data_IF_882311905947
#
_entry.id   IF_882311905947
#
_cell.length_a   1.000
_cell.length_b   1.000
_cell.length_c   1.000
_cell.angle_alpha   90.00
_cell.angle_beta   90.00
_cell.angle_gamma   90.00
#
_symmetry.space_group_name_H-M   'P 1'
#
loop_
_entity.id
_entity.type
_entity.pdbx_description
1 polymer ?
#
# COMPACT_ATOMS: atom_id res chain seq x y z
N UNK A 1 -24.92 -4.04 -8.22
CA UNK A 1 -23.94 -4.26 -8.04
C UNK A 1 -23.44 -2.59 -8.06
N UNK A 2 -22.81 -2.54 -6.21
CA UNK A 2 -21.76 -0.86 -6.50
C UNK A 2 -21.29 -0.36 -7.48
N UNK A 3 -20.98 0.73 -7.74
CA UNK A 3 -20.35 1.52 -8.47
C UNK A 3 -18.72 1.24 -8.12
N UNK A 4 -17.56 1.49 -9.14
CA UNK A 4 -16.51 1.36 -8.64
C UNK A 4 -16.17 2.57 -7.67
N UNK A 5 -16.74 3.86 -7.98
CA UNK A 5 -16.62 4.63 -7.17
C UNK A 5 -17.08 4.56 -5.67
N UNK A 6 -18.12 3.90 -5.87
CA UNK A 6 -18.88 3.37 -4.37
C UNK A 6 -18.18 2.93 -3.45
N UNK A 7 -17.71 1.60 -3.99
CA UNK A 7 -16.62 0.58 -3.84
C UNK A 7 -15.40 0.42 -3.34
N UNK A 8 -14.71 2.03 -3.80
CA UNK A 8 -13.79 2.67 -3.47
C UNK A 8 -13.76 3.58 -2.39
N UNK A 9 -14.78 4.44 -2.07
CA UNK A 9 -15.10 5.25 -0.95
C UNK A 9 -15.27 4.18 -0.34
N UNK A 10 -15.90 3.37 0.27
CA UNK A 10 -16.14 2.62 1.59
C UNK A 10 -14.85 1.73 1.64
N UNK A 11 -14.21 1.12 0.92
CA UNK A 11 -12.67 0.83 1.39
C UNK A 11 -12.31 1.74 1.92
N UNK A 12 -11.81 2.96 1.08
CA UNK A 12 -11.26 3.68 2.31
C UNK A 12 -11.84 4.42 3.53
N UNK A 13 -13.05 4.60 3.53
CA UNK A 13 -13.71 4.60 5.05
C UNK A 13 -13.70 3.55 5.94
N UNK A 14 -13.81 2.21 5.24
CA UNK A 14 -13.66 1.60 6.57
C UNK A 14 -11.80 1.25 6.87
N UNK A 15 -11.19 1.78 5.86
CA UNK A 15 -9.41 1.45 6.16
C UNK A 15 -9.41 2.47 7.35
N UNK A 16 -9.63 3.67 6.70
CA UNK A 16 -9.44 5.26 7.60
C UNK A 16 -10.49 5.17 8.95
N UNK A 17 -11.38 4.97 9.04
CA UNK A 17 -12.41 4.98 10.51
C UNK A 17 -12.52 3.73 10.79
N UNK A 18 -12.27 2.57 10.25
CA UNK A 18 -13.11 1.25 10.93
C UNK A 18 -12.69 1.28 12.15
N UNK A 19 -13.21 0.12 13.10
CA UNK A 19 -12.92 -0.19 14.26
C UNK A 19 -11.97 -1.20 14.04
N UNK A 20 -10.52 -1.68 14.26
CA UNK A 20 -9.71 -2.76 13.57
C UNK A 20 -10.04 -3.36 14.66
N UNK A 21 -10.76 -3.33 15.57
CA UNK A 21 -10.95 -5.00 16.68
C UNK A 21 -12.47 -5.26 16.20
N UNK A 22 -13.14 -4.56 15.43
CA UNK A 22 -14.51 -5.50 14.84
C UNK A 22 -14.38 -6.38 14.60
N UNK A 23 -15.25 -7.57 14.67
CA UNK A 23 -15.17 -8.68 14.08
C UNK A 23 -15.50 -8.40 12.05
N UNK A 24 -15.99 -7.60 11.86
CA UNK A 24 -16.62 -7.18 10.72
C UNK A 24 -15.18 -6.51 9.84
N UNK A 25 -14.36 -6.18 10.41
CA UNK A 25 -13.26 -5.03 9.67
C UNK A 25 -12.66 -5.64 8.60
N UNK A 26 -12.13 -6.66 8.66
CA UNK A 26 -11.68 -7.76 7.86
C UNK A 26 -12.70 -8.15 6.51
N UNK A 27 -13.42 -8.56 6.86
CA UNK A 27 -14.60 -9.07 5.95
C UNK A 27 -15.07 -7.28 5.00
N UNK A 28 -15.20 -6.36 5.84
CA UNK A 28 -15.74 -5.52 5.19
C UNK A 28 -14.62 -4.54 4.34
N UNK A 29 -13.38 -4.87 4.10
CA UNK A 29 -12.37 -4.58 3.24
C UNK A 29 -12.18 -5.43 2.26
N UNK A 30 -12.55 -6.89 2.78
CA UNK A 30 -12.27 -7.53 1.69
C UNK A 30 -13.20 -7.60 0.84
N UNK A 31 -14.54 -7.50 1.29
CA UNK A 31 -15.85 -7.37 0.36
C UNK A 31 -15.68 -6.34 -0.56
N UNK A 32 -15.25 -5.01 -0.09
CA UNK A 32 -14.70 -3.80 -0.82
C UNK A 32 -13.56 -3.85 -1.71
N UNK A 33 -12.81 -4.99 -1.85
CA UNK A 33 -11.48 -5.24 -2.37
C UNK A 33 -12.34 -6.10 -3.83
N UNK A 34 -12.82 -7.04 -3.14
CA UNK A 34 -13.71 -8.16 -3.94
C UNK A 34 -14.38 -7.45 -5.19
N UNK A 35 -15.61 -6.20 -4.57
CA UNK A 35 -16.15 -5.27 -5.66
C UNK A 35 -15.35 -4.80 -6.41
N UNK A 36 -14.32 -4.13 -6.42
CA UNK A 36 -13.41 -3.22 -6.90
C UNK A 36 -12.54 -4.43 -7.85
N UNK A 37 -12.43 -5.52 -7.49
CA UNK A 37 -11.84 -6.23 -8.09
C UNK A 37 -12.42 -6.86 -9.32
N UNK A 38 -13.37 -6.98 -9.65
CA UNK A 38 -14.76 -7.26 -10.43
C UNK A 38 -14.79 -6.12 -11.84
N UNK A 39 -14.14 -5.05 -12.04
CA UNK A 39 -14.04 -4.12 -12.77
C UNK A 39 -12.83 -4.99 -13.99
N UNK A 40 -11.88 -6.03 -13.45
CA UNK A 40 -10.93 -6.03 -14.62
C UNK A 40 -9.75 -5.03 -14.69
N UNK A 41 -8.59 -4.85 -13.67
CA UNK A 41 -7.66 -4.02 -14.11
C UNK A 41 -6.59 -4.07 -14.98
N UNK A 42 -5.93 -3.64 -15.72
CA UNK A 42 -4.59 -3.68 -16.23
C UNK A 42 -3.86 -2.74 -15.80
N UNK A 43 -2.42 -3.44 -15.85
CA UNK A 43 -2.02 -2.07 -15.19
C UNK A 43 -1.01 -1.16 -16.00
N UNK A 44 -1.63 -0.14 -16.24
CA UNK A 44 -1.28 1.51 -16.82
C UNK A 44 -0.39 1.91 -16.20
N UNK A 45 0.61 2.17 -17.28
CA UNK A 45 1.97 2.60 -16.72
C UNK A 45 2.22 4.29 -16.47
N UNK A 46 1.42 4.62 -16.81
CA UNK A 46 1.32 6.26 -16.91
C UNK A 46 0.49 6.36 -15.36
N UNK A 47 -0.71 5.87 -14.83
CA UNK A 47 -0.82 5.95 -13.90
C UNK A 47 -0.37 5.22 -12.93
N UNK A 48 0.78 4.17 -12.99
CA UNK A 48 1.29 3.77 -11.74
C UNK A 48 2.33 4.69 -11.93
N UNK A 49 2.98 5.40 -11.92
CA UNK A 49 3.83 6.11 -12.11
C UNK A 49 4.05 7.22 -11.18
N UNK A 50 4.73 7.14 -10.50
CA UNK A 50 5.05 8.51 -9.24
C UNK A 50 4.85 7.41 -7.87
N UNK A 51 4.29 8.46 -6.61
CA UNK A 51 4.27 7.96 -5.28
C UNK A 51 3.25 7.64 -4.78
N UNK A 52 3.28 6.34 -3.92
CA UNK A 52 2.68 5.96 -3.23
C UNK A 52 2.50 5.46 -2.03
N UNK A 53 1.61 5.52 -1.25
CA UNK A 53 1.97 5.22 0.28
C UNK A 53 0.65 4.04 0.89
N UNK A 54 1.28 3.41 1.35
CA UNK A 54 0.68 1.69 2.05
C UNK A 54 -0.33 2.54 2.85
N UNK A 55 -1.59 2.30 2.47
CA UNK A 55 -2.69 2.47 3.92
C UNK A 55 -2.82 1.34 4.61
N UNK A 56 -2.85 0.36 3.98
CA UNK A 56 -3.44 -1.06 4.36
C UNK A 56 -2.68 -2.21 3.78
N UNK A 57 -2.16 -3.42 4.63
CA UNK A 57 -1.59 -4.51 3.86
C UNK A 57 -2.36 -5.71 4.85
N UNK A 58 -2.61 -6.66 4.20
CA UNK A 58 -2.72 -7.79 4.49
C UNK A 58 -2.11 -9.53 3.96
N UNK A 59 -1.28 -9.85 4.66
CA UNK A 59 -0.25 -11.24 4.54
C UNK A 59 -1.68 -12.36 4.28
N UNK A 60 -1.31 -13.20 3.61
CA UNK A 60 -2.20 -14.50 2.97
C UNK A 60 -2.22 -15.61 4.15
N UNK A 61 -3.33 -16.63 3.73
CA UNK A 61 -3.91 -17.19 5.18
C UNK A 61 -2.83 -18.62 5.69
N UNK A 62 -1.57 -18.25 4.80
CA UNK A 62 -0.70 -19.61 5.05
C UNK A 62 0.62 -19.01 6.06
N UNK A 63 0.38 -18.34 6.58
CA UNK A 63 1.12 -18.00 8.11
C UNK A 63 0.06 -18.50 9.77
N UNK A 64 0.67 -19.12 10.05
CA UNK A 64 -0.25 -19.65 11.48
C UNK A 64 -0.21 -19.00 12.48
N UNK A 65 0.59 -17.78 12.97
CA UNK A 65 0.91 -16.98 14.23
C UNK A 65 0.32 -15.92 13.09
N UNK A 66 -1.51 -15.26 14.05
CA UNK A 66 -1.32 -13.83 13.82
C UNK A 66 -1.65 -12.75 12.30
N UNK A 67 -3.10 -12.73 11.94
CA UNK A 67 -3.16 -12.24 10.43
C UNK A 67 -2.63 -10.57 10.85
N UNK A 68 -0.98 -10.97 10.70
CA UNK A 68 -0.43 -8.91 10.68
C UNK A 68 -0.99 -8.00 9.53
N UNK A 69 -2.04 -7.76 10.21
CA UNK A 69 -2.68 -6.24 9.11
C UNK A 69 -2.11 -5.28 9.92
N UNK A 70 -2.37 -4.09 9.07
CA UNK A 70 -1.16 -3.27 9.54
C UNK A 70 -1.85 -2.29 8.62
N UNK A 71 -2.49 -1.26 9.34
CA UNK A 71 -2.94 -0.20 9.12
C UNK A 71 -1.66 1.22 8.79
N UNK A 72 -1.29 2.18 7.76
CA UNK A 72 -0.42 3.22 8.08
C UNK A 72 -0.56 4.28 9.52
N UNK A 73 -0.21 3.85 10.66
CA UNK A 73 -0.47 5.06 11.69
C UNK A 73 0.51 5.91 11.45
N UNK A 74 0.37 7.24 12.16
CA UNK A 74 2.10 8.39 11.96
C UNK A 74 3.07 7.15 12.92
N UNK A 75 2.63 5.96 13.89
CA UNK A 75 3.84 5.55 14.82
C UNK A 75 4.65 4.53 13.85
N UNK A 76 3.76 4.23 12.74
CA UNK A 76 4.29 2.84 12.02
C UNK A 76 5.09 3.10 10.65
N UNK A 77 4.99 4.34 10.57
CA UNK A 77 6.58 4.91 10.11
C UNK A 77 5.89 5.27 8.58
N UNK A 78 5.94 5.74 7.89
CA UNK A 78 5.89 6.02 6.37
C UNK A 78 6.04 4.81 5.46
N UNK A 79 5.16 4.15 4.95
CA UNK A 79 5.64 2.81 4.14
C UNK A 79 5.43 3.16 3.20
N UNK A 80 5.80 3.47 1.84
CA UNK A 80 5.51 3.51 0.32
C UNK A 80 6.44 2.77 -0.78
N UNK A 81 5.86 2.68 -1.87
CA UNK A 81 5.91 1.94 -3.14
C UNK A 81 6.07 2.40 -4.10
N UNK A 82 7.13 3.47 -4.55
CA UNK A 82 6.74 4.55 -5.66
C UNK A 82 7.48 4.01 -6.79
N UNK A 83 6.68 4.33 -8.01
CA UNK A 83 7.16 3.81 -9.10
C UNK A 83 8.02 4.88 -10.10
N UNK A 84 8.76 4.35 -10.83
CA UNK A 84 9.96 5.35 -11.74
C UNK A 84 9.54 4.04 -13.09
N UNK A 85 8.31 4.67 -13.75
CA UNK A 85 8.31 3.67 -14.95
C UNK A 85 9.44 4.07 -16.03
N UNK A 86 10.25 5.39 -15.97
CA UNK A 86 10.80 5.49 -17.44
C UNK A 86 12.05 4.40 -16.93
N UNK A 87 12.72 4.20 -15.54
CA UNK A 87 13.73 3.35 -15.42
C UNK A 87 13.08 2.18 -15.28
N UNK A 88 11.96 1.80 -15.10
CA UNK A 88 11.40 0.17 -15.40
C UNK A 88 12.18 -0.83 -13.30
N UNK A 89 11.86 0.54 -12.67
CA UNK A 89 11.56 0.45 -11.26
C UNK A 89 10.43 0.81 -10.42
N UNK A 90 10.63 0.08 -9.34
CA UNK A 90 9.49 0.96 -7.99
C UNK A 90 10.50 0.61 -6.46
N UNK A 91 10.68 1.16 -6.01
CA UNK A 91 11.11 1.72 -4.79
C UNK A 91 10.14 1.26 -3.35
N UNK A 92 10.32 0.19 -2.79
CA UNK A 92 9.79 0.16 -1.34
C UNK A 92 10.55 0.57 -0.54
N UNK A 93 9.91 1.97 0.28
CA UNK A 93 10.21 3.05 1.22
C UNK A 93 9.27 2.07 2.52
N UNK A 94 10.33 2.16 3.70
CA UNK A 94 9.83 2.42 5.18
C UNK A 94 10.71 2.58 6.05
N UNK A 95 10.01 4.06 6.56
CA UNK A 95 10.61 4.86 7.94
C UNK A 95 10.92 4.07 8.72
N UNK A 96 11.72 3.28 9.58
CA UNK A 96 11.56 3.00 10.78
C UNK A 96 12.60 3.89 11.67
N UNK A 97 12.05 2.90 13.42
CA UNK A 97 13.10 3.74 14.13
C UNK A 97 12.67 4.94 14.41
N UNK A 98 11.21 5.87 14.37
CA UNK A 98 10.57 6.77 14.23
C UNK A 98 11.10 7.96 13.48
N UNK A 99 11.74 7.42 12.22
CA UNK A 99 12.35 8.33 10.86
C UNK A 99 14.06 8.24 11.47
N UNK A 100 14.54 7.55 12.54
CA UNK A 100 15.52 7.77 12.23
C UNK A 100 16.52 6.82 11.22
N UNK A 101 15.76 5.79 10.73
CA UNK A 101 16.45 5.03 9.59
C UNK A 101 15.35 4.46 8.58
N UNK A 102 16.14 4.89 7.29
CA UNK A 102 15.07 4.38 6.15
C UNK A 102 15.20 3.18 5.50
N UNK A 103 14.50 2.24 5.32
CA UNK A 103 14.59 0.55 4.82
C UNK A 103 14.22 1.14 2.88
N UNK A 104 15.17 0.89 2.69
CA UNK A 104 14.73 0.88 1.04
C UNK A 104 14.80 -0.38 -0.36
N UNK A 105 14.08 -1.38 -0.21
CA UNK A 105 14.15 -2.11 -1.78
C UNK A 105 13.98 -1.26 -2.97
N UNK A 106 14.78 -1.60 -3.82
CA UNK A 106 14.76 -1.28 -5.40
C UNK A 106 14.04 -2.70 -5.73
N UNK A 107 13.02 -2.61 -6.91
CA UNK A 107 12.56 -3.52 -7.21
C UNK A 107 12.61 -3.29 -8.51
N UNK A 108 13.21 -4.22 -10.07
CA UNK A 108 13.34 -3.60 -10.93
C UNK A 108 11.63 -4.63 -11.32
N UNK A 109 10.90 -4.32 -12.33
CA UNK A 109 9.69 -4.65 -13.12
C UNK A 109 9.54 -5.03 -14.52
N UNK A 110 8.76 -5.64 -14.90
CA UNK A 110 8.38 -5.58 -16.60
C UNK A 110 7.02 -5.97 -16.61
N UNK A 111 6.28 -5.86 -17.81
CA UNK A 111 4.73 -6.63 -17.83
C UNK A 111 5.51 -7.69 -18.29
N UNK A 112 3.98 -8.85 -17.77
CA UNK A 112 4.15 -10.02 -18.23
C UNK A 112 3.49 -9.95 -19.49
N UNK A 113 3.67 -10.60 -20.80
CA UNK A 113 3.05 -10.91 -21.67
C UNK A 113 1.89 -12.19 -21.58
N UNK A 114 0.70 -11.82 -21.99
CA UNK A 114 -0.82 -12.35 -21.97
C UNK A 114 -1.43 -12.43 -20.33
N UNK A 115 -0.56 -11.64 -19.80
CA UNK A 115 -1.12 -10.75 -18.28
C UNK A 115 -1.14 -9.46 -18.01
N UNK A 116 -2.10 -9.10 -18.57
CA UNK A 116 -1.98 -7.57 -18.76
C UNK A 116 -2.41 -6.73 -17.26
N UNK A 117 -2.68 -7.90 -16.29
CA UNK A 117 -2.68 -7.13 -14.82
C UNK A 117 -1.35 -7.22 -13.98
N UNK A 118 -0.42 -7.86 -14.89
CA UNK A 118 0.58 -8.29 -13.99
C UNK A 118 1.99 -7.46 -14.43
N UNK A 119 2.85 -7.52 -13.32
CA UNK A 119 4.15 -7.00 -13.94
C UNK A 119 5.11 -8.42 -12.97
N UNK A 120 6.14 -8.67 -13.91
CA UNK A 120 6.92 -9.34 -13.10
C UNK A 120 7.91 -8.22 -11.64
N UNK A 121 8.20 -8.63 -10.38
CA UNK A 121 8.99 -8.08 -9.62
C UNK A 121 10.06 -8.62 -9.59
N UNK A 122 11.78 -7.93 -9.66
CA UNK A 122 12.51 -8.56 -8.68
C UNK A 122 13.73 -7.67 -7.75
N UNK A 123 13.65 -7.75 -6.80
CA UNK A 123 14.14 -7.50 -5.40
C UNK A 123 15.65 -7.18 -6.23
N UNK A 124 16.70 -6.25 -6.96
CA UNK A 124 17.86 -5.95 -7.11
C UNK A 124 18.82 -5.46 -5.95
N UNK A 125 18.56 -4.40 -5.69
CA UNK A 125 19.10 -3.98 -4.22
C UNK A 125 18.02 -3.19 -3.36
N UNK A 126 19.20 -3.59 -1.61
CA UNK A 126 18.44 -3.31 -0.48
C UNK A 126 18.99 -2.52 0.53
N UNK A 127 18.40 -1.36 1.11
CA UNK A 127 19.65 -0.72 1.59
C UNK A 127 18.81 0.19 2.89
N UNK A 128 19.70 0.53 4.13
CA UNK A 128 19.60 0.83 5.26
C UNK A 128 20.02 2.67 5.46
N UNK A 129 19.73 3.50 5.54
CA UNK A 129 19.83 4.75 5.82
C UNK A 129 19.57 5.33 7.14
N UNK A 130 20.86 5.43 7.53
CA UNK A 130 20.54 6.08 9.34
C UNK A 130 20.83 6.95 9.52
N UNK A 131 19.72 8.07 9.92
CA UNK A 131 20.30 9.68 10.24
C UNK A 131 20.67 10.34 9.24
N UNK A 132 19.94 9.60 8.06
CA UNK A 132 20.14 10.69 6.25
C UNK A 132 22.13 10.83 6.24
N UNK A 133 23.10 9.95 6.55
CA UNK A 133 24.29 10.21 6.54
C UNK A 133 24.80 8.98 6.50
N UNK A 134 24.52 7.55 7.28
CA UNK A 134 24.62 6.04 7.00
C UNK A 134 23.67 5.22 6.04
N UNK A 135 24.49 5.18 5.26
CA UNK A 135 23.84 4.05 4.05
C UNK A 135 24.85 2.90 3.93
N UNK A 136 24.12 1.79 4.77
CA UNK A 136 24.77 0.11 4.14
C UNK A 136 23.82 -0.45 3.54
N UNK A 137 24.69 -1.57 2.60
CA UNK A 137 23.73 -2.10 1.65
C UNK A 137 23.29 -3.24 2.39
N UNK A 138 22.62 -3.80 2.25
CA UNK A 138 21.69 -5.44 2.79
C UNK A 138 22.00 -6.46 1.43
N UNK A 139 22.48 -7.35 2.29
CA UNK A 139 22.71 -8.95 0.91
C UNK A 139 21.21 -9.15 0.60
N UNK A 140 19.98 -8.60 0.24
CA UNK A 140 18.68 -9.15 -0.06
C UNK A 140 18.86 -8.62 -1.44
N UNK A 141 18.44 -9.45 -2.29
CA UNK A 141 18.10 -10.19 -3.90
C UNK A 141 17.35 -11.18 -3.78
N UNK A 142 15.81 -11.15 -4.23
CA UNK A 142 15.23 -11.97 -4.68
C UNK A 142 14.70 -12.01 -5.82
N UNK A 143 14.44 -12.78 -7.02
CA UNK A 143 13.74 -13.02 -8.31
C UNK A 143 12.67 -13.98 -8.50
N UNK A 144 11.78 -13.68 -9.48
CA UNK A 144 10.84 -14.64 -9.62
C UNK A 144 9.75 -14.27 -8.87
N UNK A 145 9.78 -12.73 -8.18
CA UNK A 145 8.17 -11.98 -7.81
C UNK A 145 7.20 -11.64 -9.21
N UNK A 146 6.15 -11.31 -8.42
CA UNK A 146 4.86 -10.62 -9.40
C UNK A 146 4.13 -9.77 -8.58
N UNK A 147 3.24 -9.20 -8.95
CA UNK A 147 2.08 -7.91 -8.44
C UNK A 147 0.95 -7.48 -9.67
N UNK A 148 0.26 -8.14 -9.21
CA UNK A 148 -1.20 -8.48 -9.76
C UNK A 148 -1.90 -7.19 -9.73
N UNK A 149 -2.60 -6.22 -10.59
CA UNK A 149 -2.87 -4.87 -10.02
C UNK A 149 -4.27 -5.46 -9.98
N UNK A 150 -5.45 -5.80 -8.72
CA UNK A 150 -6.55 -5.83 -8.84
C UNK A 150 -7.57 -4.54 -9.14
N UNK A 151 -7.12 -3.24 -8.74
CA UNK A 151 -7.47 -2.13 -9.26
C UNK A 151 -6.40 -0.76 -9.19
N UNK A 152 -6.42 0.06 -10.36
CA UNK A 152 -5.82 1.17 -10.41
C UNK A 152 -6.56 2.24 -10.75
N UNK A 153 -6.29 3.61 -10.62
CA UNK A 153 -6.88 4.76 -11.06
C UNK A 153 -6.06 5.94 -10.71
N UNK A 154 -6.61 7.46 -10.69
CA UNK A 154 -5.38 7.90 -10.59
C UNK A 154 -4.80 8.63 -8.77
N UNK A 155 -5.98 8.01 -7.74
CA UNK A 155 -5.13 7.99 -6.22
C UNK A 155 -5.56 6.90 -5.45
N UNK A 156 -6.08 5.82 -6.23
CA UNK A 156 -6.08 4.36 -5.28
C UNK A 156 -5.31 3.08 -6.33
N UNK A 157 -4.33 2.52 -5.67
CA UNK A 157 -4.23 1.16 -6.46
C UNK A 157 -4.27 0.12 -5.02
N UNK A 158 -4.39 -1.49 -5.75
CA UNK A 158 -5.12 -2.50 -5.25
C UNK A 158 -4.15 -3.64 -5.68
N UNK A 159 -3.19 -3.67 -5.01
CA UNK A 159 -2.30 -5.11 -5.55
C UNK A 159 -2.22 -6.58 -4.83
N UNK A 160 -1.90 -7.42 -5.28
CA UNK A 160 -1.76 -8.56 -4.58
C UNK A 160 -0.29 -9.11 -5.05
N UNK A 161 0.59 -9.65 -4.26
CA UNK A 161 1.97 -10.27 -4.39
C UNK A 161 1.94 -11.47 -4.58
N UNK A 162 2.74 -11.85 -4.93
CA UNK A 162 3.19 -13.13 -5.27
C UNK A 162 2.97 -14.38 -4.07
N UNK A 163 2.97 -13.96 -2.95
CA UNK A 163 2.60 -14.94 -1.92
C UNK A 163 1.50 -14.86 -1.08
N UNK A 164 0.29 -14.04 -2.43
CA UNK A 164 -1.12 -13.63 -1.48
C UNK A 164 -1.55 -12.45 -1.08
N UNK A 165 -0.23 -11.78 -0.72
CA UNK A 165 -0.94 -10.63 0.28
C UNK A 165 -1.56 -9.66 -0.94
N UNK A 166 -2.32 -8.78 -0.21
CA UNK A 166 -3.15 -7.47 -0.48
C UNK A 166 -2.21 -6.33 -0.24
N UNK A 167 -2.17 -5.36 -1.01
CA UNK A 167 -1.62 -4.19 -0.40
C UNK A 167 -3.05 -3.27 -1.20
N UNK A 168 -2.75 -2.09 -0.20
CA UNK A 168 -3.43 -0.87 -0.72
C UNK A 168 -2.85 0.09 -0.92
N UNK A 169 -2.60 1.28 -1.92
CA UNK A 169 -1.46 2.33 -1.49
C UNK A 169 -2.83 3.25 -1.83
N UNK A 170 -2.58 4.65 -1.43
CA UNK A 170 -3.11 5.98 -2.19
C UNK A 170 -1.92 6.84 -2.68
N UNK A 171 -2.26 7.96 -3.58
CA UNK A 171 -1.42 8.80 -4.13
C UNK A 171 -1.18 9.73 -2.26
N UNK A 172 0.18 9.82 -2.32
CA UNK A 172 0.34 11.30 -1.07
C UNK A 172 -0.34 12.59 -1.63
N UNK A 173 -1.42 12.72 -1.77
CA UNK A 173 -1.85 14.17 -1.29
C UNK A 173 -2.80 14.78 -0.47
N UNK A 174 -2.25 15.83 0.19
CA UNK A 174 -2.82 16.44 1.33
C UNK A 174 -4.11 17.20 0.41
N UNK A 175 -5.28 16.65 1.22
CA UNK A 175 -6.23 17.28 2.56
C UNK A 175 -7.05 15.78 2.71
N UNK A 176 -6.78 14.99 1.97
CA UNK A 176 -8.18 14.01 2.79
C UNK A 176 -7.82 13.07 3.79
N UNK A 177 -6.86 13.15 4.26
CA UNK A 177 -6.05 12.94 5.37
C UNK A 177 -6.05 14.14 6.92
N UNK A 178 -5.28 14.84 6.13
CA UNK A 178 -6.25 16.61 7.03
C UNK A 178 -7.10 16.64 7.36
N UNK A 179 -8.49 16.29 6.47
CA UNK A 179 -10.16 16.87 7.00
C UNK A 179 -10.33 15.70 7.69
N UNK A 180 -10.21 14.56 7.73
CA UNK A 180 -10.41 13.23 9.05
C UNK A 180 -9.52 13.44 10.69
N UNK A 181 -8.20 14.11 9.86
CA UNK A 181 -7.61 14.89 11.19
C UNK A 181 -7.65 15.91 11.79
N UNK A 182 -8.62 17.27 11.26
CA UNK A 182 -9.14 18.28 11.40
C UNK A 182 -10.19 17.51 12.34
N UNK A 183 -11.04 16.63 12.12
CA UNK A 183 -12.50 16.35 12.35
C UNK A 183 -12.71 15.38 13.53
N UNK A 184 -11.16 14.61 13.62
CA UNK A 184 -10.50 14.08 14.95
C UNK A 184 -10.20 15.12 15.88
N UNK A 185 -9.48 15.70 15.73
CA UNK A 185 -9.04 16.93 16.47
C UNK A 185 -9.81 17.57 17.32
N UNK A 186 -10.88 18.35 16.40
CA UNK A 186 -12.02 19.54 16.61
C UNK A 186 -12.92 18.58 17.97
N UNK A 187 -13.25 16.53 17.58
CA UNK A 187 -13.65 16.43 17.99
C UNK A 187 -13.05 15.75 19.52
N UNK A 188 -12.19 15.50 20.02
CA UNK A 188 -11.25 16.06 21.25
C UNK A 188 -11.08 17.13 22.07
N UNK A 189 -10.82 18.23 21.35
CA UNK A 189 -10.83 19.17 21.94
C UNK A 189 -12.18 19.40 22.57
N UNK A 190 -13.50 19.04 22.14
CA UNK A 190 -14.82 19.18 22.82
C UNK A 190 -15.30 18.41 23.93
N UNK A 191 -14.46 17.78 24.28
CA UNK A 191 -14.47 16.93 25.13
C UNK A 191 -13.49 17.47 26.54
N UNK A 192 -12.93 18.01 25.97
CA UNK A 192 -11.62 18.99 27.48
C UNK A 192 -12.51 20.28 27.97
N UNK A 193 -13.39 20.34 27.60
CA UNK A 193 -14.20 21.78 28.34
C UNK A 193 -15.72 21.29 28.50
#
# INVERSE_FOLDING_TARGET
>A
MRSAKESKEKLLDVILKGDEQSPSYLQDITSAIQELSASKCKFDSQTADGEWQLVFQQDSSDSPALQKFTRATEDSGKTFANFDVKEGVFYNKASVLSGVADLQATVKFDTVPGKEERISCDITDARVTIANFLTIPLPLRVKGGWLDFLYLDKDLRVTRGNRGGIFVHVRPIIPAMAIVFLQQLLADSSRLT
#
